data_IF_840922237227
#
_entry.id   IF_840922237227
#
_cell.length_a   1.000
_cell.length_b   1.000
_cell.length_c   1.000
_cell.angle_alpha   90.00
_cell.angle_beta   90.00
_cell.angle_gamma   90.00
#
_symmetry.space_group_name_H-M   'P 1'
#
loop_
_entity.id
_entity.type
_entity.pdbx_description
1 polymer ?
#
# COMPACT_ATOMS: atom_id res chain seq x y z
N UNK A 1 2.85 -23.86 -2.92
CA UNK A 1 1.92 -23.56 -1.97
C UNK A 1 0.91 -23.91 -1.81
N UNK A 2 0.35 -24.50 -0.81
CA UNK A 2 -1.26 -25.32 -0.19
C UNK A 2 -1.89 -23.88 -0.27
N UNK A 3 -3.22 -23.56 -0.32
CA UNK A 3 -3.83 -22.30 -0.43
C UNK A 3 -5.10 -22.52 0.37
N UNK A 4 -4.85 -22.74 1.72
CA UNK A 4 -5.62 -22.53 3.20
C UNK A 4 -6.24 -21.78 3.45
N UNK A 5 -6.24 -20.48 3.20
CA UNK A 5 -7.01 -19.20 3.65
C UNK A 5 -7.35 -19.00 2.34
N UNK A 6 -8.71 -18.25 2.81
CA UNK A 6 -9.70 -17.51 1.57
C UNK A 6 -9.57 -16.02 1.57
N UNK A 7 -9.29 -15.49 0.76
CA UNK A 7 -9.60 -14.00 0.45
C UNK A 7 -11.01 -13.91 -0.14
N UNK A 8 -11.86 -12.71 0.87
CA UNK A 8 -13.21 -12.63 0.34
C UNK A 8 -13.16 -10.87 0.79
N UNK A 9 -13.88 -10.07 -0.54
CA UNK A 9 -13.90 -9.17 -0.39
C UNK A 9 -15.34 -8.32 -1.12
N UNK A 10 -16.38 -7.97 -0.73
CA UNK A 10 -17.27 -7.30 -1.47
C UNK A 10 -16.79 -6.45 -2.35
N UNK A 11 -17.10 -6.06 -3.60
CA UNK A 11 -16.90 -5.12 -4.67
C UNK A 11 -18.64 -5.05 -5.45
N UNK A 12 -18.36 -3.60 -6.13
CA UNK A 12 -19.84 -3.84 -6.82
C UNK A 12 -19.60 -4.62 -8.23
N UNK A 13 -20.91 -5.13 -8.76
CA UNK A 13 -21.19 -6.18 -9.45
C UNK A 13 -20.64 -5.67 -10.57
N UNK A 14 -20.75 -4.58 -10.89
CA UNK A 14 -20.35 -3.97 -12.52
C UNK A 14 -19.02 -4.45 -12.42
N UNK A 15 -18.19 -3.43 -11.44
CA UNK A 15 -16.94 -3.70 -11.05
C UNK A 15 -16.25 -5.39 -11.24
N UNK A 16 -16.53 -6.04 -10.43
CA UNK A 16 -16.78 -7.97 -10.47
C UNK A 16 -16.32 -7.98 -12.42
N UNK A 17 -17.54 -7.71 -13.05
CA UNK A 17 -17.88 -8.34 -14.27
C UNK A 17 -16.54 -7.46 -15.22
N UNK A 18 -16.67 -6.64 -15.13
CA UNK A 18 -15.76 -5.66 -15.87
C UNK A 18 -14.43 -6.64 -15.50
N UNK A 19 -13.54 -6.51 -14.62
CA UNK A 19 -12.58 -7.06 -13.98
C UNK A 19 -12.27 -8.40 -14.70
N UNK A 20 -13.38 -9.12 -14.67
CA UNK A 20 -12.96 -10.83 -15.07
C UNK A 20 -12.82 -10.59 -16.47
N UNK A 21 -13.56 -10.48 -17.26
CA UNK A 21 -13.63 -9.81 -18.91
C UNK A 21 -11.96 -9.45 -18.95
N UNK A 22 -11.66 -8.36 -18.41
CA UNK A 22 -10.17 -8.07 -18.66
C UNK A 22 -9.05 -8.91 -18.37
N UNK A 23 -9.17 -9.92 -17.33
CA UNK A 23 -8.54 -10.80 -16.50
C UNK A 23 -8.30 -12.05 -17.38
N UNK A 24 -9.89 -12.87 -17.98
CA UNK A 24 -9.80 -13.32 -19.09
C UNK A 24 -9.50 -13.42 -20.32
N UNK A 25 -8.85 -11.98 -20.82
CA UNK A 25 -8.19 -11.21 -22.42
C UNK A 25 -6.85 -11.47 -21.55
N UNK A 26 -6.08 -11.56 -20.41
CA UNK A 26 -4.89 -11.93 -20.19
C UNK A 26 -4.56 -13.02 -19.62
N UNK A 27 -5.25 -14.01 -20.22
CA UNK A 27 -4.91 -15.51 -19.63
C UNK A 27 -5.67 -15.42 -18.52
N UNK A 28 -5.74 -14.54 -17.21
CA UNK A 28 -5.89 -14.51 -15.84
C UNK A 28 -6.51 -15.65 -15.04
N UNK A 29 -6.86 -15.85 -14.11
CA UNK A 29 -8.32 -15.84 -13.11
C UNK A 29 -7.72 -14.78 -12.01
N UNK A 30 -9.15 -14.64 -11.47
CA UNK A 30 -9.01 -13.24 -10.07
C UNK A 30 -8.34 -13.96 -9.39
N UNK A 31 -8.09 -15.36 -9.25
CA UNK A 31 -7.27 -15.52 -7.69
C UNK A 31 -5.74 -15.97 -8.37
N UNK A 32 -5.41 -15.68 -9.27
CA UNK A 32 -4.17 -15.48 -10.11
C UNK A 32 -3.69 -14.23 -10.19
N UNK A 33 -4.18 -13.01 -10.01
CA UNK A 33 -4.59 -11.82 -9.89
C UNK A 33 -4.39 -11.57 -8.67
N UNK A 34 -4.71 -12.19 -7.77
CA UNK A 34 -4.97 -12.15 -5.86
C UNK A 34 -3.67 -12.17 -5.41
N UNK A 35 -2.94 -14.00 -5.69
CA UNK A 35 -2.01 -14.02 -5.49
C UNK A 35 -0.76 -13.29 -5.48
N UNK A 36 -1.05 -13.01 -6.91
CA UNK A 36 0.28 -12.66 -7.53
C UNK A 36 0.91 -11.10 -6.88
N UNK A 37 -0.65 -10.05 -6.64
CA UNK A 37 -0.88 -9.18 -5.52
C UNK A 37 -0.19 -9.27 -4.18
N UNK A 38 -1.05 -10.05 -3.38
CA UNK A 38 -0.28 -10.65 -2.53
C UNK A 38 1.12 -10.94 -2.08
N UNK A 39 1.48 -11.65 -3.07
CA UNK A 39 3.59 -12.00 -3.24
C UNK A 39 3.91 -10.55 -3.12
N UNK A 40 3.54 -9.81 -4.17
CA UNK A 40 4.78 -8.39 -4.36
C UNK A 40 4.47 -7.44 -2.73
N UNK A 41 3.30 -7.91 -2.60
CA UNK A 41 3.04 -6.89 -1.38
C UNK A 41 3.80 -7.59 0.49
N UNK A 42 3.93 -8.81 -0.10
CA UNK A 42 5.28 -9.86 1.06
C UNK A 42 6.66 -9.39 0.77
N UNK A 43 6.99 -9.21 -0.52
CA UNK A 43 8.13 -9.56 -1.14
C UNK A 43 8.88 -8.05 -0.85
N UNK A 44 7.44 -7.36 -1.86
CA UNK A 44 8.75 -6.16 -2.26
C UNK A 44 8.17 -5.10 -1.40
N UNK A 45 7.01 -4.64 -0.53
CA UNK A 45 6.98 -4.20 0.52
C UNK A 45 6.20 -2.57 0.20
N UNK A 46 5.63 -3.14 -1.08
CA UNK A 46 5.05 -1.50 -1.95
C UNK A 46 3.71 -2.36 -2.71
N UNK A 47 2.60 -1.81 -3.69
CA UNK A 47 1.40 -2.24 -4.02
C UNK A 47 2.20 -2.38 -5.50
N UNK A 48 1.45 -3.28 -6.26
CA UNK A 48 2.06 -3.21 -7.87
C UNK A 48 1.65 -2.28 -8.48
N UNK A 49 0.89 -1.09 -8.11
CA UNK A 49 1.24 0.55 -8.72
C UNK A 49 1.21 1.46 -7.80
N UNK A 50 1.07 2.82 -8.38
CA UNK A 50 2.03 4.09 -7.71
C UNK A 50 0.20 4.32 -6.37
N UNK A 51 0.72 4.22 -5.51
CA UNK A 51 0.01 4.97 -4.14
C UNK A 51 0.00 6.17 -4.27
N UNK A 52 -0.51 7.09 -5.19
CA UNK A 52 -0.46 8.31 -5.12
C UNK A 52 -0.76 9.31 -3.99
N UNK A 53 -1.90 8.89 -3.21
CA UNK A 53 -2.31 9.83 -2.25
C UNK A 53 -1.63 8.71 -0.96
N UNK A 54 -0.91 9.85 -0.17
CA UNK A 54 -0.69 9.11 1.35
C UNK A 54 -1.57 8.57 2.25
N UNK A 55 -1.44 8.14 3.31
CA UNK A 55 -2.76 7.43 4.10
C UNK A 55 -2.80 9.08 5.12
N UNK A 56 -4.12 8.53 6.07
CA UNK A 56 -4.80 10.08 6.39
C UNK A 56 -3.55 9.83 7.74
N UNK A 57 -2.64 9.16 8.26
CA UNK A 57 -1.40 9.31 9.47
C UNK A 57 -0.68 10.17 8.55
N UNK A 58 -0.26 10.06 7.58
CA UNK A 58 0.95 10.70 6.81
C UNK A 58 0.30 11.72 6.24
N UNK A 59 -0.54 12.35 6.11
CA UNK A 59 -1.27 13.29 5.59
C UNK A 59 -1.42 14.29 6.66
N UNK A 60 -1.53 13.76 8.06
CA UNK A 60 -1.23 14.69 8.67
C UNK A 60 -0.10 14.88 9.40
N UNK A 61 0.94 13.80 9.37
CA UNK A 61 2.04 14.39 9.68
C UNK A 61 3.09 15.33 8.24
N UNK A 62 2.71 15.32 7.07
CA UNK A 62 2.92 15.93 6.15
C UNK A 62 2.52 17.74 6.47
N UNK A 63 1.26 18.00 7.23
CA UNK A 63 0.55 18.82 7.36
C UNK A 63 0.90 19.72 8.71
N UNK A 64 1.50 19.12 9.52
CA UNK A 64 1.75 19.09 10.95
C UNK A 64 3.31 20.11 10.49
N UNK A 65 4.55 19.06 9.93
CA UNK A 65 5.59 19.99 9.28
C UNK A 65 5.05 21.18 8.21
N UNK A 66 4.46 21.37 7.04
CA UNK A 66 4.25 22.59 7.10
C UNK A 66 3.47 23.38 7.47
N UNK A 67 2.91 23.59 8.81
CA UNK A 67 2.51 24.25 9.40
C UNK A 67 3.60 24.77 10.58
N UNK A 68 4.91 24.15 10.82
CA UNK A 68 5.87 24.82 11.55
C UNK A 68 5.81 24.16 12.98
N UNK A 69 5.06 23.12 13.06
CA UNK A 69 5.13 22.30 14.07
C UNK A 69 5.90 21.04 14.46
N UNK A 70 7.08 20.37 13.22
CA UNK A 70 7.86 19.92 13.56
C UNK A 70 8.97 20.17 14.47
N UNK A 71 9.44 19.55 15.37
CA UNK A 71 10.61 19.71 15.96
C UNK A 71 12.06 20.06 15.12
N UNK A 72 12.91 20.80 15.42
CA UNK A 72 13.88 21.39 14.82
C UNK A 72 15.11 21.35 15.72
N UNK A 73 16.18 20.76 15.36
CA UNK A 73 17.65 20.21 16.17
C UNK A 73 18.34 21.07 15.03
N UNK A 74 19.36 21.38 16.60
CA UNK A 74 20.81 22.05 15.95
C UNK A 74 22.12 21.38 14.90
N UNK A 75 21.98 20.26 14.60
CA UNK A 75 22.76 19.29 13.94
C UNK A 75 22.24 17.77 14.08
N UNK A 76 22.69 17.26 13.23
CA UNK A 76 22.50 15.82 12.86
C UNK A 76 22.35 15.03 14.28
N UNK A 77 23.90 15.06 15.21
CA UNK A 77 24.41 14.40 16.30
C UNK A 77 22.91 14.59 17.08
N UNK A 78 22.38 16.11 17.23
CA UNK A 78 21.31 16.22 18.19
C UNK A 78 19.74 15.48 17.82
N UNK A 79 19.36 15.22 16.86
CA UNK A 79 18.66 14.45 15.79
C UNK A 79 18.58 13.21 15.86
N UNK A 80 19.78 12.90 16.00
CA UNK A 80 19.98 11.13 16.11
C UNK A 80 19.57 10.74 17.78
N UNK A 81 20.90 11.54 18.39
CA UNK A 81 19.90 11.62 20.32
C UNK A 81 18.52 11.07 20.57
N UNK A 82 17.98 12.13 19.76
CA UNK A 82 16.74 12.15 19.64
C UNK A 82 15.83 11.14 19.64
N UNK A 83 15.83 10.52 17.97
CA UNK A 83 15.09 9.46 17.54
C UNK A 83 15.74 8.01 18.08
N UNK A 84 17.00 8.08 18.54
CA UNK A 84 17.48 6.88 19.95
C UNK A 84 18.03 5.80 18.71
N UNK A 85 18.47 6.27 17.76
CA UNK A 85 19.24 5.91 16.46
C UNK A 85 21.03 5.98 16.83
#
# INVERSE_FOLDING_TARGET
MKADSVVRARIPAEMKKQAMITLERMGLSASDLIRITFLRVAEEGCLPFDVKVPNSTTRKAIKELDEGKGETFKNADALFKDLGI
#
